data_IF_300431683579
#
_entry.id   IF_300431683579
#
_cell.length_a   1.000
_cell.length_b   1.000
_cell.length_c   1.000
_cell.angle_alpha   90.00
_cell.angle_beta   90.00
_cell.angle_gamma   90.00
#
_symmetry.space_group_name_H-M   'P 1'
#
loop_
_entity.id
_entity.type
_entity.pdbx_description
1 polymer ?
#
# COMPACT_ATOMS: atom_id res chain seq x y z
N UNK A 1 1.45 22.70 0.43
CA UNK A 1 2.29 21.49 0.85
C UNK A 1 2.07 20.26 -0.36
N UNK A 2 3.61 19.58 -0.67
CA UNK A 2 3.42 18.53 -1.69
C UNK A 2 2.42 17.17 -0.86
N UNK A 3 1.96 16.67 -1.54
CA UNK A 3 1.51 15.41 -0.86
C UNK A 3 2.52 14.49 -1.12
N UNK A 4 3.74 14.34 -1.72
CA UNK A 4 5.15 13.76 -1.55
C UNK A 4 5.40 13.12 -0.99
N UNK A 5 5.11 13.61 0.63
CA UNK A 5 5.26 13.52 1.34
C UNK A 5 4.58 11.92 2.50
N UNK A 6 3.22 11.35 1.28
CA UNK A 6 2.71 10.68 1.37
C UNK A 6 2.96 9.20 0.67
N UNK A 7 3.94 9.59 0.05
CA UNK A 7 4.63 8.45 -0.92
C UNK A 7 5.73 7.01 0.34
N UNK A 8 6.71 7.76 1.27
CA UNK A 8 6.64 6.80 1.74
C UNK A 8 5.89 5.65 2.76
N UNK A 9 4.71 6.76 2.77
CA UNK A 9 3.36 6.03 3.84
C UNK A 9 2.88 5.01 3.17
N UNK A 10 2.25 5.41 2.21
CA UNK A 10 1.89 3.72 1.06
C UNK A 10 2.70 3.10 1.10
N UNK A 11 4.29 3.33 0.93
CA UNK A 11 5.14 2.36 0.79
C UNK A 11 5.51 1.39 2.38
N UNK A 12 5.05 2.22 3.29
CA UNK A 12 4.85 1.66 4.65
C UNK A 12 3.66 0.69 4.31
N UNK A 13 2.67 1.17 4.29
CA UNK A 13 1.40 -0.01 4.01
C UNK A 13 1.04 -0.75 3.33
N UNK A 14 2.04 -0.48 2.23
CA UNK A 14 2.33 -2.29 0.76
C UNK A 14 2.85 -3.23 2.06
N UNK A 15 4.12 -2.82 2.89
CA UNK A 15 4.69 -3.75 3.53
C UNK A 15 3.78 -3.94 4.47
N UNK A 16 3.31 -3.25 5.24
CA UNK A 16 2.65 -3.74 6.12
C UNK A 16 1.69 -4.75 6.13
N UNK A 17 0.55 -4.44 4.99
CA UNK A 17 -0.03 -5.25 4.05
C UNK A 17 0.23 -6.47 3.90
N UNK A 18 1.77 -6.64 3.61
CA UNK A 18 2.35 -8.39 3.58
C UNK A 18 2.79 -8.88 4.60
N UNK A 19 2.96 -8.04 5.88
CA UNK A 19 3.13 -8.14 7.24
C UNK A 19 2.72 -9.04 8.23
N UNK A 20 2.40 -10.05 9.10
CA UNK A 20 2.34 -10.19 10.09
C UNK A 20 1.45 -9.48 11.21
N UNK A 21 2.30 -8.47 11.52
CA UNK A 21 2.13 -7.32 11.60
C UNK A 21 0.49 -5.96 11.59
N UNK A 22 -0.26 -6.77 10.26
CA UNK A 22 -1.11 -5.32 10.22
C UNK A 22 -2.08 -5.33 10.73
N UNK A 23 -2.51 -6.11 11.68
CA UNK A 23 -3.70 -6.56 12.71
C UNK A 23 -2.80 -6.05 13.79
N UNK A 24 -1.85 -6.18 14.64
CA UNK A 24 -1.36 -5.51 15.52
C UNK A 24 -1.02 -4.18 15.15
N UNK A 25 -0.85 -3.45 14.24
CA UNK A 25 -0.02 -2.24 14.04
C UNK A 25 -0.70 -1.48 13.56
N UNK A 26 -2.50 -1.25 13.01
CA UNK A 26 -3.63 -0.70 12.65
C UNK A 26 -4.59 -1.08 13.68
N UNK A 27 -5.26 0.12 13.68
CA UNK A 27 -6.47 -0.44 15.02
C UNK A 27 -7.44 0.77 14.03
N UNK A 28 -8.70 0.49 13.41
CA UNK A 28 -9.43 0.92 12.45
C UNK A 28 -10.71 1.58 13.68
N UNK A 29 -10.03 2.63 14.09
CA UNK A 29 -11.26 3.38 14.90
C UNK A 29 -12.96 3.53 14.76
N UNK A 30 -13.55 2.71 15.90
CA UNK A 30 -15.40 2.56 14.86
C UNK A 30 -15.34 1.66 13.93
N UNK A 31 -14.52 0.95 13.28
CA UNK A 31 -14.74 -0.23 12.23
C UNK A 31 -14.52 -1.76 12.98
N UNK A 32 -15.62 -2.65 13.30
CA UNK A 32 -15.60 -3.68 13.59
C UNK A 32 -15.68 -5.10 13.12
N UNK A 33 -15.04 -4.97 12.19
CA UNK A 33 -14.79 -6.27 12.05
C UNK A 33 -13.19 -6.80 11.97
N UNK A 34 -13.39 -8.23 11.75
CA UNK A 34 -12.09 -8.87 11.76
C UNK A 34 -11.22 -8.10 11.27
N UNK A 35 -10.22 -8.00 11.77
CA UNK A 35 -9.03 -8.11 10.99
C UNK A 35 -7.78 -9.02 10.07
N UNK A 36 -7.93 -8.76 8.36
CA UNK A 36 -7.62 -9.58 7.46
C UNK A 36 -8.93 -10.38 6.85
N UNK A 37 -9.79 -9.28 6.93
CA UNK A 37 -11.49 -9.79 6.49
C UNK A 37 -11.41 -9.09 5.25
N UNK A 38 -11.77 -9.29 4.18
CA UNK A 38 -12.36 -7.89 2.77
C UNK A 38 -12.60 -6.77 3.28
N UNK A 39 -13.93 -7.03 4.69
CA UNK A 39 -14.48 -6.04 4.83
C UNK A 39 -13.36 -4.89 5.44
N UNK A 40 -12.42 -5.81 6.65
CA UNK A 40 -11.24 -4.59 6.86
C UNK A 40 -10.12 -4.30 6.04
N UNK A 41 -10.07 -5.27 5.09
CA UNK A 41 -9.28 -4.32 3.91
C UNK A 41 -9.82 -3.12 2.91
N UNK A 42 -10.84 -3.43 3.45
CA UNK A 42 -11.41 -2.49 1.90
C UNK A 42 -11.52 -1.09 2.85
N UNK A 43 -11.67 -0.89 4.28
CA UNK A 43 -11.81 0.25 4.99
C UNK A 43 -10.87 0.59 5.03
N UNK A 44 -9.70 -0.51 5.48
CA UNK A 44 -7.72 -0.02 5.67
C UNK A 44 -7.66 0.62 4.83
N UNK A 45 -7.80 0.44 3.19
CA UNK A 45 -7.92 0.94 1.99
C UNK A 45 -8.24 2.54 1.31
N UNK A 46 -9.90 2.05 2.02
CA UNK A 46 -10.70 3.15 1.88
C UNK A 46 -10.00 4.91 3.05
N UNK A 47 -9.56 4.51 3.97
CA UNK A 47 -9.33 5.38 4.85
C UNK A 47 -7.86 6.07 4.55
N UNK A 48 -6.96 5.24 4.06
CA UNK A 48 -5.77 5.55 3.22
C UNK A 48 -5.52 6.61 2.22
N UNK A 49 -6.51 5.82 0.92
CA UNK A 49 -7.24 6.88 -0.28
C UNK A 49 -8.06 8.03 0.08
N UNK A 50 -8.37 8.12 1.48
CA UNK A 50 -8.82 9.18 1.51
C UNK A 50 -7.92 10.50 2.52
N UNK A 51 -6.94 9.76 3.22
CA UNK A 51 -6.00 10.29 3.53
C UNK A 51 -5.33 11.18 2.15
N UNK A 52 -5.21 10.25 1.34
CA UNK A 52 -4.17 11.16 0.04
C UNK A 52 -5.23 11.97 -0.98
N UNK A 53 -6.51 11.36 -0.97
CA UNK A 53 -7.30 12.42 -1.65
C UNK A 53 -7.35 14.02 -0.79
N UNK A 54 -7.55 13.79 0.53
CA UNK A 54 -7.80 15.01 1.15
C UNK A 54 -6.62 16.22 1.25
N UNK A 55 -5.03 15.28 1.27
CA UNK A 55 -4.37 16.22 0.85
C UNK A 55 -4.20 16.41 -0.67
N UNK A 56 -3.94 15.84 -1.53
CA UNK A 56 -4.51 16.41 -2.76
C UNK A 56 -5.33 17.22 -3.06
N UNK A 57 -6.44 17.65 -2.53
CA UNK A 57 -7.37 18.73 -2.53
C UNK A 57 -7.32 19.85 -2.22
N UNK A 58 -6.51 19.91 -0.91
CA UNK A 58 -6.11 20.92 -0.32
C UNK A 58 -4.52 21.50 -1.08
N UNK A 59 -3.41 20.32 -1.27
CA UNK A 59 -1.93 20.70 -1.79
C UNK A 59 -2.18 20.75 -3.94
N UNK A 60 -3.58 20.29 -4.53
CA UNK A 60 -3.56 21.14 -5.72
C UNK A 60 -3.43 20.13 -6.28
N UNK A 61 -3.64 20.03 -7.57
CA UNK A 61 -3.50 18.88 -9.10
C UNK A 61 -4.59 17.73 -9.02
N UNK A 62 -5.54 17.59 -8.07
CA UNK A 62 -6.65 16.91 -8.11
C UNK A 62 -6.46 15.13 -8.57
N UNK A 63 -7.00 15.17 -9.11
CA UNK A 63 -6.76 13.20 -9.91
C UNK A 63 -5.02 13.40 -10.24
N UNK A 64 -4.34 14.20 -10.89
CA UNK A 64 -2.79 14.13 -11.34
C UNK A 64 -2.08 14.00 -9.49
N UNK A 65 -2.40 14.94 -8.72
CA UNK A 65 -1.83 14.31 -7.40
C UNK A 65 -2.11 12.76 -6.91
N UNK A 66 -3.19 12.59 -6.97
CA UNK A 66 -3.31 11.31 -6.64
C UNK A 66 -3.00 9.83 -7.39
N UNK A 67 -2.68 9.99 -8.43
CA UNK A 67 -1.84 9.25 -9.26
C UNK A 67 -0.58 9.19 -9.27
N UNK A 68 0.01 10.68 -9.16
CA UNK A 68 1.40 10.65 -8.78
C UNK A 68 2.27 10.36 -7.70
N UNK A 69 0.83 10.39 -6.43
CA UNK A 69 1.50 9.51 -5.27
C UNK A 69 1.52 7.90 -5.40
N UNK A 70 0.72 7.29 -6.02
CA UNK A 70 0.28 6.00 -5.99
C UNK A 70 1.40 5.49 -7.14
N UNK A 71 1.88 6.62 -8.17
CA UNK A 71 2.53 5.73 -8.84
C UNK A 71 3.83 6.02 -8.15
N UNK A 72 4.59 6.59 -7.51
CA UNK A 72 5.69 6.89 -7.10
C UNK A 72 5.79 5.37 -5.68
N UNK A 73 4.71 4.92 -5.09
CA UNK A 73 4.93 4.72 -4.28
C UNK A 73 4.93 2.90 -4.68
N UNK A 74 4.14 2.47 -5.51
CA UNK A 74 3.82 0.96 -6.56
C UNK A 74 5.85 1.24 -7.23
N UNK A 75 5.82 2.12 -7.87
CA UNK A 75 7.08 1.83 -8.60
C UNK A 75 8.50 1.78 -7.90
N UNK A 76 8.50 2.24 -6.35
CA UNK A 76 9.27 1.81 -5.06
C UNK A 76 9.91 0.34 -4.75
N UNK A 77 8.03 -0.27 -4.76
CA UNK A 77 8.11 -1.18 -5.05
C UNK A 77 7.80 -2.34 -5.97
N UNK A 78 8.82 -1.72 -7.00
CA UNK A 78 8.72 -2.14 -8.03
C UNK A 78 7.46 -3.21 -9.12
N UNK A 79 6.63 -1.88 -8.87
CA UNK A 79 5.38 -2.39 -9.53
C UNK A 79 4.35 -3.35 -8.31
N UNK A 80 5.07 -3.82 -7.41
CA UNK A 80 4.36 -5.12 -6.61
C UNK A 80 3.61 -4.48 -5.70
N UNK A 81 3.22 -3.20 -5.47
CA UNK A 81 2.31 -2.80 -4.29
C UNK A 81 0.99 -2.85 -5.32
N UNK A 82 0.17 -3.00 -3.42
CA UNK A 82 -1.21 -3.25 -3.72
C UNK A 82 -2.58 -2.21 -4.68
N UNK A 83 -2.00 -0.86 -4.92
CA UNK A 83 -2.36 0.41 -5.33
C UNK A 83 -1.68 0.78 -6.45
N UNK A 84 -2.64 0.62 -7.71
CA UNK A 84 -2.70 0.87 -8.80
C UNK A 84 -3.19 2.19 -9.61
N UNK A 85 -2.45 3.02 -9.69
CA UNK A 85 -3.01 4.31 -10.56
C UNK A 85 -3.77 4.04 -11.79
N UNK A 86 -4.69 4.82 -12.26
CA UNK A 86 -5.28 4.93 -13.37
C UNK A 86 -4.81 3.62 -14.99
N UNK A 87 -5.42 2.58 -13.97
CA UNK A 87 -5.25 0.98 -14.89
C UNK A 87 -6.46 1.31 -16.15
N UNK A 88 -5.55 1.31 -16.99
CA UNK A 88 -6.80 1.30 -18.16
C UNK A 88 -7.37 -0.45 -18.60
N UNK A 89 -8.67 -1.13 -18.61
CA UNK A 89 -9.24 -1.88 -18.82
C UNK A 89 -9.56 -1.48 -20.48
N UNK A 90 -9.82 -2.63 -21.51
CA UNK A 90 -10.03 -2.89 -22.74
C UNK A 90 -10.48 -4.20 -22.59
N UNK A 91 -11.95 -4.50 -23.64
CA UNK A 91 -12.95 -5.94 -23.13
C UNK A 91 -12.34 -6.06 -21.58
N UNK A 92 -12.91 -5.76 -20.72
CA UNK A 92 -12.59 -6.19 -19.29
C UNK A 92 -10.82 -6.67 -19.37
N UNK A 93 -10.24 -6.04 -19.88
CA UNK A 93 -8.71 -6.91 -19.35
C UNK A 93 -7.82 -5.82 -19.30
N UNK A 94 -7.15 -5.80 -18.04
CA UNK A 94 -6.19 -4.33 -17.97
C UNK A 94 -5.16 -4.52 -19.10
N UNK A 95 -4.81 -3.31 -19.36
CA UNK A 95 -3.40 -2.98 -20.62
C UNK A 95 -2.12 -2.94 -19.92
N UNK A 96 -1.56 -3.76 -19.85
CA UNK A 96 -0.21 -3.84 -19.46
C UNK A 96 0.68 -3.14 -20.59
N UNK A 97 1.63 -2.51 -19.41
CA UNK A 97 3.01 -1.88 -20.46
C UNK A 97 3.88 -2.72 -21.42
N UNK A 98 3.77 -2.18 -22.61
CA UNK A 98 4.83 -3.32 -23.56
C UNK A 98 6.41 -3.24 -22.85
N UNK A 99 6.75 -2.54 -22.53
CA UNK A 99 8.19 -2.16 -22.42
C UNK A 99 8.56 -2.69 -20.81
N UNK A 100 7.24 -2.68 -19.66
CA UNK A 100 7.23 -3.34 -18.44
C UNK A 100 6.35 -4.10 -18.31
N UNK A 101 5.96 -4.99 -18.62
CA UNK A 101 5.00 -6.12 -18.59
C UNK A 101 4.29 -6.15 -17.39
N UNK A 102 5.36 -5.93 -16.15
CA UNK A 102 4.98 -5.69 -14.11
C UNK A 102 3.78 -5.02 -14.06
N UNK A 103 3.73 -3.44 -14.95
CA UNK A 103 3.01 -2.54 -14.89
C UNK A 103 1.57 -2.27 -15.51
N UNK A 104 1.04 -1.95 -15.44
CA UNK A 104 -0.45 -1.35 -16.08
C UNK A 104 0.50 -0.44 -17.13
N UNK A 105 0.05 -0.01 -18.57
CA UNK A 105 0.49 0.75 -19.54
C UNK A 105 0.04 2.43 -18.95
N UNK A 106 0.55 3.45 -19.06
CA UNK A 106 0.57 5.03 -18.57
C UNK A 106 -0.16 5.35 -19.74
N UNK A 107 -0.36 4.75 -21.26
CA UNK A 107 -0.75 5.72 -22.53
C UNK A 107 -2.71 5.45 -22.41
N UNK A 108 -3.62 5.90 -22.40
CA UNK A 108 -4.90 6.04 -22.56
C UNK A 108 -5.11 5.48 -23.73
N UNK A 109 -5.51 4.02 -24.65
CA UNK A 109 -6.00 3.36 -25.16
C UNK A 109 -7.23 3.94 -25.62
N UNK A 110 -7.49 3.98 -26.89
CA UNK A 110 -8.98 4.35 -27.45
C UNK A 110 -10.18 3.40 -26.85
N UNK A 111 -10.91 3.76 -26.32
CA UNK A 111 -12.02 2.97 -25.65
C UNK A 111 -11.97 1.84 -24.78
N UNK A 112 -10.62 2.58 -23.84
CA UNK A 112 -10.32 2.01 -22.51
C UNK A 112 -10.92 2.66 -21.26
N UNK A 113 -11.69 1.91 -20.59
CA UNK A 113 -12.04 2.21 -19.08
C UNK A 113 -11.07 2.59 -18.01
N UNK A 114 -10.69 3.70 -17.70
CA UNK A 114 -9.26 4.25 -16.15
C UNK A 114 -9.71 4.17 -15.53
N UNK A 115 -10.10 3.92 -14.09
CA UNK A 115 -10.56 4.45 -12.90
C UNK A 115 -9.30 4.65 -11.92
N UNK A 116 -9.74 5.27 -11.21
CA UNK A 116 -8.66 6.35 -10.69
C UNK A 116 -7.72 5.34 -9.74
N UNK A 117 -8.10 4.79 -8.91
CA UNK A 117 -7.25 3.68 -8.28
C UNK A 117 -8.28 2.43 -8.35
N UNK A 118 -6.66 1.49 -8.59
CA UNK A 118 -7.46 -0.06 -8.75
C UNK A 118 -6.29 -0.83 -7.37
N UNK A 119 -6.81 -1.41 -6.51
CA UNK A 119 -6.44 -2.13 -5.79
C UNK A 119 -6.83 -3.64 -5.85
N UNK A 120 -5.62 -4.22 -5.67
CA UNK A 120 -5.44 -5.56 -6.05
C UNK A 120 -5.38 -6.35 -4.94
N UNK A 121 -5.38 -7.85 -4.80
CA UNK A 121 -5.86 -9.10 -3.39
C UNK A 121 -4.11 -9.22 -3.29
N UNK A 122 -3.09 -9.42 -5.08
CA UNK A 122 -1.70 -10.32 -4.35
C UNK A 122 -0.71 -9.18 -5.83
N UNK A 123 -0.26 -8.51 -5.03
CA UNK A 123 0.13 -7.08 -5.65
C UNK A 123 1.40 -7.88 -6.27
N UNK A 124 1.76 -8.90 -6.46
CA UNK A 124 2.93 -9.70 -7.69
C UNK A 124 1.57 -10.02 -8.64
N UNK A 125 0.70 -9.89 -9.13
CA UNK A 125 0.01 -10.33 -9.86
C UNK A 125 -0.66 -9.16 -10.76
N UNK A 126 -0.96 -9.28 -11.90
CA UNK A 126 -1.45 -8.59 -13.07
C UNK A 126 -3.01 -7.73 -12.29
N UNK A 127 -3.26 -6.71 -12.42
CA UNK A 127 -4.69 -5.96 -12.10
C UNK A 127 -5.78 -6.92 -13.38
N UNK A 128 -5.74 -8.26 -13.14
CA UNK A 128 -6.83 -8.92 -14.15
C UNK A 128 -8.04 -8.68 -13.16
N UNK A 129 -9.26 -9.23 -13.54
CA UNK A 129 -10.82 -8.64 -12.43
C UNK A 129 -10.40 -10.03 -11.55
N UNK A 130 -9.46 -10.90 -11.89
CA UNK A 130 -10.22 -11.77 -10.82
C UNK A 130 -9.33 -11.56 -9.43
N UNK A 131 -7.93 -10.69 -9.91
CA UNK A 131 -6.72 -10.06 -8.59
C UNK A 131 -7.35 -8.73 -8.56
N UNK A 132 -8.78 -8.10 -9.17
CA UNK A 132 -8.75 -6.94 -8.40
C UNK A 132 -9.79 -7.30 -7.13
N UNK A 133 -9.30 -6.52 -6.02
CA UNK A 133 -10.00 -6.14 -4.68
C UNK A 133 -11.33 -5.36 -4.58
N UNK A 134 -10.73 -4.32 -5.24
CA UNK A 134 -12.06 -3.00 -4.91
C UNK A 134 -11.25 -2.16 -6.07
N UNK A 135 -12.14 -1.27 -6.82
CA UNK A 135 -12.08 -0.38 -7.67
C UNK A 135 -12.49 1.21 -6.97
N UNK A 136 -11.77 2.12 -7.26
CA UNK A 136 -12.18 4.15 -6.54
C UNK A 136 -12.01 4.74 -7.47
N UNK A 137 -13.26 5.44 -7.33
CA UNK A 137 -13.19 6.58 -8.23
C UNK A 137 -12.96 7.91 -7.34
N UNK A 138 -12.38 8.69 -7.45
CA UNK A 138 -12.04 10.17 -6.61
C UNK A 138 -12.98 11.78 -7.44
N UNK A 139 -13.48 12.21 -6.85
CA UNK A 139 -14.25 13.40 -7.54
C UNK A 139 -13.92 14.24 -6.42
N UNK A 140 -13.34 15.25 -6.91
CA UNK A 140 -12.73 16.70 -6.57
C UNK A 140 -13.85 17.75 -6.78
N UNK A 141 -13.74 18.56 -6.44
CA UNK A 141 -14.67 19.87 -5.83
C UNK A 141 -15.35 20.02 -8.00
N UNK A 142 -16.53 19.80 -8.21
CA UNK A 142 -16.60 20.19 -9.16
C UNK A 142 -17.05 18.92 -10.31
N UNK A 143 -15.96 18.16 -9.93
CA UNK A 143 -16.36 17.16 -10.65
C UNK A 143 -17.35 15.96 -10.27
N UNK A 144 -17.95 15.08 -11.58
CA UNK A 144 -18.82 13.79 -11.38
C UNK A 144 -18.43 12.46 -12.35
N UNK A 145 -19.08 11.79 -11.85
CA UNK A 145 -19.32 10.49 -12.86
C UNK A 145 -19.59 10.95 -14.06
N UNK A 146 -18.30 11.06 -15.52
CA UNK A 146 -19.34 11.39 -16.52
C UNK A 146 -20.07 10.91 -17.26
N UNK A 147 -21.48 11.46 -17.48
CA UNK A 147 -22.27 11.01 -18.49
C UNK A 147 -22.08 10.58 -20.46
N UNK A 148 -20.61 11.13 -19.95
CA UNK A 148 -20.66 10.84 -21.70
C UNK A 148 -20.79 9.05 -21.92
N UNK A 149 -21.10 9.08 -23.25
CA UNK A 149 -21.21 7.81 -23.16
C UNK A 149 -19.66 7.43 -23.62
N UNK A 150 -19.20 6.22 -24.11
CA UNK A 150 -18.08 5.62 -24.47
C UNK A 150 -18.12 4.88 -25.79
N UNK A 151 -17.18 4.19 -26.42
CA UNK A 151 -17.56 3.90 -27.90
C UNK A 151 -18.13 2.39 -27.39
N UNK A 152 -18.37 1.83 -26.39
CA UNK A 152 -19.21 0.81 -25.79
C UNK A 152 -20.98 1.04 -25.48
N UNK A 153 -21.19 2.23 -25.64
CA UNK A 153 -22.74 2.61 -25.73
C UNK A 153 -22.65 3.03 -23.79
N UNK A 154 -21.89 3.21 -23.23
CA UNK A 154 -22.33 3.36 -21.58
C UNK A 154 -21.47 4.57 -20.90
N UNK A 155 -22.03 5.07 -20.19
CA UNK A 155 -21.67 6.31 -19.39
C UNK A 155 -20.57 6.09 -18.34
N UNK A 156 -19.69 6.43 -17.78
CA UNK A 156 -18.39 6.11 -16.57
C UNK A 156 -18.81 5.45 -15.25
N UNK A 157 -20.23 5.47 -14.78
CA UNK A 157 -20.57 4.82 -13.75
C UNK A 157 -21.08 3.12 -14.56
N UNK A 158 -21.98 2.80 -15.58
CA UNK A 158 -22.82 2.03 -16.18
C UNK A 158 -20.89 0.96 -16.84
N UNK A 159 -20.59 1.59 -17.24
CA UNK A 159 -19.01 0.92 -18.06
C UNK A 159 -18.72 0.47 -16.90
N UNK A 160 -18.21 0.75 -15.43
CA UNK A 160 -17.32 0.14 -14.24
C UNK A 160 -18.29 -0.90 -13.20
N UNK A 161 -19.51 -0.51 -13.31
CA UNK A 161 -20.28 -1.11 -12.90
C UNK A 161 -20.66 -2.57 -13.89
N UNK A 162 -20.85 -2.45 -15.31
CA UNK A 162 -20.19 -3.80 -15.97
C UNK A 162 -19.53 -4.64 -15.86
N UNK A 163 -17.86 -3.64 -15.95
CA UNK A 163 -16.84 -4.09 -15.84
C UNK A 163 -16.54 -5.07 -14.36
N UNK A 164 -16.72 -4.30 -13.16
CA UNK A 164 -15.84 -4.77 -11.96
C UNK A 164 -17.20 -5.50 -11.19
N UNK A 165 -18.41 -4.83 -10.93
CA UNK A 165 -19.39 -5.71 -10.54
C UNK A 165 -19.59 -4.83 -9.19
N UNK A 166 -19.41 -5.63 -8.32
CA UNK A 166 -19.00 -5.64 -6.74
C UNK A 166 -18.14 -5.00 -6.07
N UNK A 167 -16.66 -5.21 -7.14
CA UNK A 167 -15.35 -4.69 -6.87
C UNK A 167 -15.60 -3.31 -6.82
N UNK A 168 -16.49 -2.67 -7.52
CA UNK A 168 -16.20 -1.05 -8.06
C UNK A 168 -17.30 -0.02 -6.76
N UNK A 169 -16.21 0.51 -6.20
CA UNK A 169 -17.08 1.52 -4.79
C UNK A 169 -18.19 2.64 -5.67
N UNK A 170 -19.13 1.94 -5.48
CA UNK A 170 -20.20 2.88 -6.41
C UNK A 170 -20.64 4.36 -5.61
N UNK A 171 -20.44 4.66 -4.68
CA UNK A 171 -19.75 5.92 -4.06
C UNK A 171 -18.58 6.30 -4.29
N UNK A 172 -17.83 7.43 -5.09
CA UNK A 172 -16.67 7.74 -5.01
C UNK A 172 -16.54 8.81 -4.28
N UNK A 173 -14.85 8.57 -3.85
CA UNK A 173 -14.51 9.02 -2.79
C UNK A 173 -14.50 10.60 -2.85
N UNK A 174 -14.77 11.51 -2.01
CA UNK A 174 -14.80 13.15 -2.04
C UNK A 174 -14.88 13.68 -1.11
N UNK A 175 -14.49 15.00 -0.94
CA UNK A 175 -14.37 15.78 0.05
C UNK A 175 -15.59 15.19 1.42
N UNK A 176 -16.49 14.65 1.36
CA UNK A 176 -17.70 14.72 2.62
C UNK A 176 -17.30 13.06 2.87
N UNK A 177 -17.59 12.12 1.71
CA UNK A 177 -17.36 10.52 2.23
C UNK A 177 -15.57 10.56 2.74
N UNK A 178 -14.84 11.22 2.69
CA UNK A 178 -13.39 11.24 3.04
C UNK A 178 -13.32 12.26 4.43
N UNK A 179 -14.20 12.80 5.18
CA UNK A 179 -14.35 14.20 6.14
C UNK A 179 -12.78 14.88 5.94
N UNK A 180 -12.34 15.41 4.46
CA UNK A 180 -11.57 16.67 4.43
C UNK A 180 -11.66 17.72 5.39
N UNK A 181 -12.79 18.24 5.57
CA UNK A 181 -13.20 19.50 6.83
C UNK A 181 -13.07 19.14 7.85
N UNK A 182 -12.91 18.20 8.66
CA UNK A 182 -12.88 17.61 9.68
C UNK A 182 -11.77 18.35 10.65
N UNK A 183 -12.24 19.01 11.52
CA UNK A 183 -10.58 19.85 12.16
C UNK A 183 -9.94 19.30 12.91
N UNK A 184 -10.18 17.65 13.19
CA UNK A 184 -9.45 17.38 14.09
C UNK A 184 -9.30 15.62 13.87
N UNK A 185 -8.29 15.28 12.83
CA UNK A 185 -8.12 14.04 12.19
C UNK A 185 -7.67 13.28 13.70
N UNK A 186 -7.63 12.48 14.60
CA UNK A 186 -7.17 11.96 15.58
C UNK A 186 -5.90 11.27 14.87
N UNK A 187 -4.34 11.67 14.92
CA UNK A 187 -3.00 11.14 14.44
C UNK A 187 -3.04 9.47 14.53
N UNK A 188 -3.74 9.01 15.81
CA UNK A 188 -4.15 7.33 16.07
C UNK A 188 -5.18 6.77 15.36
N UNK A 189 -5.79 7.57 14.28
CA UNK A 189 -6.79 6.74 13.73
C UNK A 189 -6.35 7.21 12.53
N UNK A 190 -5.31 8.15 12.00
CA UNK A 190 -5.03 7.42 10.49
C UNK A 190 -3.93 6.90 10.30
N UNK A 191 -4.46 5.62 9.17
CA UNK A 191 -3.81 4.78 8.10
C UNK A 191 -2.31 4.92 7.99
N UNK A 192 -2.36 5.65 7.14
CA UNK A 192 -0.87 6.03 7.01
C UNK A 192 0.03 6.82 7.98
N UNK A 193 -0.38 7.16 8.93
CA UNK A 193 0.06 7.48 10.15
C UNK A 193 1.05 6.21 10.92
N UNK A 194 -0.07 5.32 11.33
CA UNK A 194 -0.15 4.18 11.94
C UNK A 194 1.14 3.06 10.79
N UNK A 195 0.87 3.01 9.69
CA UNK A 195 1.95 2.13 8.70
C UNK A 195 3.47 2.95 8.93
N UNK A 196 3.34 4.36 8.37
CA UNK A 196 4.96 5.27 9.09
C UNK A 196 5.39 4.59 10.53
N UNK A 197 4.38 4.86 11.49
CA UNK A 197 5.38 4.85 13.01
C UNK A 197 5.70 2.88 12.66
N UNK A 198 4.74 1.70 12.63
CA UNK A 198 5.44 0.51 12.54
C UNK A 198 6.73 0.46 11.46
N UNK A 199 6.46 1.32 10.33
CA UNK A 199 7.77 1.25 9.28
C UNK A 199 9.34 1.62 10.39
N UNK A 200 8.90 2.48 10.86
CA UNK A 200 9.73 3.41 11.49
C UNK A 200 10.81 2.33 12.61
N UNK A 201 9.40 1.86 13.47
CA UNK A 201 9.91 0.94 14.50
C UNK A 201 10.53 -0.59 14.11
N UNK A 202 10.23 -0.52 12.53
CA UNK A 202 10.74 -1.84 12.40
C UNK A 202 12.04 -1.57 11.94
N UNK A 203 12.69 -0.46 11.49
CA UNK A 203 13.92 0.17 10.78
C UNK A 203 14.50 0.18 12.49
N UNK A 204 13.98 0.79 13.36
CA UNK A 204 15.03 0.88 14.43
C UNK A 204 15.19 -0.57 15.00
N UNK A 205 14.37 -1.90 15.31
CA UNK A 205 14.28 -2.70 15.47
C UNK A 205 15.75 -3.26 14.80
N UNK A 206 15.69 -3.38 13.50
CA UNK A 206 16.84 -3.54 12.57
C UNK A 206 17.85 -3.40 13.05
N UNK A 207 18.60 -2.12 13.00
CA UNK A 207 19.20 -1.27 13.71
C UNK A 207 20.06 -1.26 14.69
N UNK A 208 18.63 -2.34 15.39
CA UNK A 208 19.68 -2.40 16.97
C UNK A 208 19.88 -3.80 16.99
N UNK A 209 19.44 -4.72 15.79
CA UNK A 209 19.58 -6.17 15.67
C UNK A 209 21.45 -6.20 15.42
N UNK A 210 21.61 -4.80 14.23
CA UNK A 210 22.80 -5.34 13.09
C UNK A 210 24.02 -4.49 14.69
N UNK A 211 23.85 -3.84 15.04
CA UNK A 211 24.86 -3.06 16.40
C UNK A 211 25.25 -4.08 17.07
N UNK A 212 24.28 -5.08 17.87
CA UNK A 212 24.09 -6.73 19.04
C UNK A 212 24.74 -7.37 18.13
N UNK A 213 24.81 -7.69 16.72
CA UNK A 213 25.65 -8.37 15.77
C UNK A 213 27.43 -8.26 15.99
N UNK A 214 27.29 -6.87 15.37
CA UNK A 214 28.47 -6.28 15.35
C UNK A 214 29.05 -6.35 16.96
N UNK A 215 28.37 -6.25 17.65
CA UNK A 215 29.39 -6.03 19.00
C UNK A 215 29.32 -7.61 19.91
N UNK A 216 28.78 -8.52 19.14
CA UNK A 216 29.13 -9.87 19.49
C UNK A 216 29.96 -10.50 18.98
N UNK A 217 30.25 -10.03 17.51
CA UNK A 217 31.49 -10.47 16.64
C UNK A 217 32.68 -9.92 16.90
N UNK A 218 32.58 -8.20 17.56
CA UNK A 218 33.96 -7.43 18.12
C UNK A 218 34.28 -8.73 19.32
N UNK A 219 33.35 -8.53 20.61
CA UNK A 219 33.85 -9.40 21.56
C UNK A 219 34.08 -10.55 21.33
N UNK A 220 33.50 -11.82 20.53
CA UNK A 220 33.84 -13.29 20.01
C UNK A 220 35.21 -12.84 19.67
N UNK A 221 35.77 -11.29 18.73
CA UNK A 221 37.14 -11.93 17.96
C UNK A 221 37.89 -11.39 19.02
N UNK A 222 37.39 -10.35 20.00
CA UNK A 222 38.55 -10.20 20.67
C UNK A 222 39.12 -11.37 22.14
N UNK A 223 37.98 -12.18 22.07
CA UNK A 223 37.55 -13.48 23.06
C UNK A 223 38.69 -14.40 22.56
N UNK A 224 38.46 -14.30 20.83
CA UNK A 224 39.33 -15.37 20.18
C UNK A 224 40.76 -14.97 20.10
N UNK A 225 40.75 -13.63 20.05
CA UNK A 225 42.17 -12.72 19.66
C UNK A 225 42.88 -13.00 21.36
N UNK A 226 42.57 -13.31 22.49
CA UNK A 226 42.89 -13.53 24.23
C UNK A 226 43.07 -15.11 24.41
N UNK A 227 42.03 -15.72 23.60
CA UNK A 227 42.62 -16.95 24.04
C UNK A 227 43.44 -17.76 23.24
N UNK A 228 44.50 -18.43 23.29
CA UNK A 228 45.57 -19.73 23.28
C UNK A 228 44.76 -21.06 23.35
N UNK A 229 43.43 -20.97 22.55
CA UNK A 229 42.91 -22.09 23.42
C UNK A 229 42.02 -22.52 21.76
N UNK A 230 42.79 -23.14 20.80
CA UNK A 230 41.89 -23.50 19.48
C UNK A 230 41.28 -25.19 20.72
N UNK A 231 40.24 -25.49 19.98
CA UNK A 231 38.69 -26.58 20.24
C UNK A 231 38.24 -26.20 21.25
N UNK A 232 36.99 -25.27 21.23
CA UNK A 232 36.12 -25.61 21.88
C UNK A 232 34.66 -24.88 21.17
N UNK A 233 34.63 -24.52 19.86
CA UNK A 233 33.50 -23.83 19.46
C UNK A 233 32.81 -24.63 18.07
N UNK A 234 32.65 -25.40 18.16
CA UNK A 234 31.63 -26.56 16.69
C UNK A 234 30.28 -26.11 17.53
N UNK A 235 29.79 -25.54 18.77
CA UNK A 235 28.08 -25.46 19.20
C UNK A 235 27.63 -24.18 18.88
N UNK A 236 28.69 -22.90 18.52
CA UNK A 236 27.39 -21.80 18.85
C UNK A 236 26.85 -21.43 17.95
N UNK A 237 26.40 -22.18 16.85
CA UNK A 237 25.64 -21.97 15.47
C UNK A 237 24.24 -21.84 16.07
N UNK A 238 23.97 -22.15 17.97
CA UNK A 238 22.61 -22.26 18.17
C UNK A 238 21.76 -21.05 19.04
N UNK A 239 22.70 -20.60 19.10
CA UNK A 239 22.15 -19.03 19.89
C UNK A 239 21.31 -18.03 19.03
N UNK A 240 22.12 -17.77 18.37
CA UNK A 240 21.35 -16.55 17.09
C UNK A 240 19.79 -16.90 16.86
N UNK A 241 19.75 -18.25 15.95
CA UNK A 241 18.62 -18.86 15.64
C UNK A 241 17.79 -18.93 17.20
N UNK A 242 18.17 -19.14 18.62
CA UNK A 242 17.19 -18.84 19.75
C UNK A 242 16.51 -17.36 19.99
N UNK A 243 17.06 -16.55 19.90
CA UNK A 243 16.65 -15.07 20.10
C UNK A 243 15.24 -14.85 18.60
N UNK A 244 16.05 -14.80 17.71
CA UNK A 244 14.91 -14.83 16.59
C UNK A 244 14.12 -15.51 16.46
N UNK A 245 13.77 -16.75 17.41
CA UNK A 245 12.85 -17.42 17.60
C UNK A 245 11.84 -16.73 18.91
N UNK A 246 12.33 -16.05 19.91
CA UNK A 246 12.14 -15.34 20.72
C UNK A 246 11.25 -13.97 20.87
N UNK A 247 12.12 -13.22 19.13
CA UNK A 247 11.43 -12.06 18.84
C UNK A 247 10.63 -12.44 17.76
N UNK A 248 9.78 -13.51 17.69
CA UNK A 248 8.93 -14.08 16.62
C UNK A 248 9.60 -13.78 14.76
N UNK A 249 10.70 -13.56 14.62
CA UNK A 249 11.04 -13.17 13.52
C UNK A 249 12.00 -14.94 12.68
N UNK A 250 10.50 -15.15 11.87
CA UNK A 250 10.63 -16.42 11.23
C UNK A 250 10.91 -15.58 10.00
N UNK A 251 11.95 -16.64 9.35
CA UNK A 251 12.70 -16.04 7.63
C UNK A 251 12.14 -16.79 7.23
#
# INVERSE_FOLDING_TARGET
MSCGQLVPAFIALNRLKRSRDLCKAVVLVGFNKVCGTRDFDNELDRRALCELFCCCMTGGLGQRCVAGVVMQADGFEGYRGYYKQEVPYLNRAPVMSRNEPVRPTRSRPAGSRIPDVVVVKNPRLPPVLDNVQRVYEMKFPGDGFSSEFGPDGMNQFQAYQEIFGEKFLKKALDAGSCACDSDGRNVNESVLNQATLWQANREKAISLAERVNADTASAVGAAAGASALGRALRGVGAVGSALARVLGLSF
#
